data_IF_571383176163
#
_entry.id   IF_571383176163
#
_cell.length_a   1.000
_cell.length_b   1.000
_cell.length_c   1.000
_cell.angle_alpha   90.00
_cell.angle_beta   90.00
_cell.angle_gamma   90.00
#
_symmetry.space_group_name_H-M   'P 1'
#
loop_
_entity.id
_entity.type
_entity.pdbx_description
1 polymer ?
#
# COMPACT_ATOMS: atom_id res chain seq x y z
N UNK A 1 -9.40 31.67 16.05
CA UNK A 1 -8.25 31.20 14.90
C UNK A 1 -8.02 29.59 14.81
N UNK A 2 -8.20 28.86 13.74
CA UNK A 2 -8.09 27.57 13.49
C UNK A 2 -6.79 27.03 13.59
N UNK A 3 -6.16 26.13 14.24
CA UNK A 3 -5.23 25.44 15.06
C UNK A 3 -4.21 25.16 13.86
N UNK A 4 -3.16 25.68 13.58
CA UNK A 4 -2.32 25.20 11.93
C UNK A 4 -1.65 23.75 12.28
N UNK A 5 -2.29 23.41 11.46
CA UNK A 5 -1.78 21.60 11.86
C UNK A 5 -0.44 21.41 11.69
N UNK A 6 0.45 21.02 12.95
CA UNK A 6 1.74 20.95 13.44
C UNK A 6 2.56 19.61 11.42
N UNK A 7 3.82 20.08 11.57
CA UNK A 7 3.97 19.23 10.68
C UNK A 7 4.37 18.11 11.14
N UNK A 8 3.81 17.09 10.51
CA UNK A 8 4.02 15.24 10.75
C UNK A 8 5.24 15.07 10.71
N UNK A 9 5.94 15.08 11.92
CA UNK A 9 7.36 14.31 11.67
C UNK A 9 7.00 12.76 11.07
N UNK A 10 8.08 12.70 9.97
CA UNK A 10 7.81 11.64 9.44
C UNK A 10 8.97 10.11 10.88
N UNK A 11 8.02 8.87 11.17
CA UNK A 11 9.18 8.28 12.05
C UNK A 11 9.49 7.44 10.93
N UNK A 12 10.68 6.78 12.05
CA UNK A 12 11.74 6.56 11.24
C UNK A 12 10.71 5.03 10.42
N UNK A 13 11.88 4.61 9.53
CA UNK A 13 10.99 3.73 8.58
C UNK A 13 11.53 2.01 9.33
N UNK A 14 11.07 1.98 10.23
CA UNK A 14 10.64 0.23 10.18
C UNK A 14 9.99 -0.14 9.29
N UNK A 15 11.08 -1.14 8.77
CA UNK A 15 10.60 -1.96 7.35
C UNK A 15 9.14 -2.66 7.45
N UNK A 16 8.31 -1.88 7.35
CA UNK A 16 6.38 -2.82 7.56
C UNK A 16 6.63 -3.52 6.80
N UNK A 17 6.70 -4.73 6.77
CA UNK A 17 6.66 -6.13 6.04
C UNK A 17 5.41 -5.94 5.32
N UNK A 18 4.17 -5.36 5.58
CA UNK A 18 3.36 -4.85 5.22
C UNK A 18 3.16 -3.62 4.80
N UNK A 19 2.29 -2.78 3.95
CA UNK A 19 1.67 -1.74 3.43
C UNK A 19 0.37 -1.56 3.22
N UNK A 20 -0.07 -0.27 3.32
CA UNK A 20 -1.29 -0.15 3.73
C UNK A 20 -1.96 0.50 2.14
N UNK A 21 -3.19 0.65 1.76
CA UNK A 21 -3.73 1.00 0.08
C UNK A 21 -2.69 1.72 -0.11
N UNK A 22 -2.76 3.48 0.35
CA UNK A 22 -2.19 3.73 0.00
C UNK A 22 -0.49 4.04 -0.20
N UNK A 23 0.04 3.60 0.21
CA UNK A 23 1.72 3.54 0.50
C UNK A 23 1.92 2.46 -0.60
N UNK A 24 1.24 1.41 -0.27
CA UNK A 24 1.18 -0.20 -1.72
C UNK A 24 0.82 0.68 -2.91
N UNK A 25 -0.16 1.37 -3.49
CA UNK A 25 -0.43 2.19 -4.68
C UNK A 25 0.59 2.73 -4.75
N UNK A 26 1.49 3.73 -4.45
CA UNK A 26 2.31 4.53 -4.29
C UNK A 26 4.01 3.61 -5.00
N UNK A 27 4.06 2.41 -4.12
CA UNK A 27 5.14 1.79 -3.94
C UNK A 27 4.91 1.00 -5.67
N UNK A 28 3.86 0.52 -6.04
CA UNK A 28 3.74 0.08 -7.69
C UNK A 28 3.63 1.30 -8.93
N UNK A 29 3.70 2.37 -8.60
CA UNK A 29 4.44 3.04 -9.66
C UNK A 29 3.41 4.75 -9.45
N UNK A 30 2.58 5.00 -8.08
CA UNK A 30 1.87 6.20 -7.89
C UNK A 30 0.35 5.50 -8.52
N UNK A 31 -0.10 4.01 -8.76
CA UNK A 31 -1.36 3.61 -9.04
C UNK A 31 -2.69 4.43 -8.23
N UNK A 32 -4.04 4.47 -8.83
CA UNK A 32 -4.98 4.66 -8.01
C UNK A 32 -5.19 3.78 -7.19
N UNK A 33 -6.29 3.96 -6.16
CA UNK A 33 -6.99 3.37 -5.27
C UNK A 33 -7.84 2.06 -5.62
N UNK A 34 -8.65 2.94 -6.92
CA UNK A 34 -9.27 1.89 -7.40
C UNK A 34 -9.15 1.03 -8.48
N UNK A 35 -7.73 1.13 -8.96
CA UNK A 35 -7.09 0.45 -9.48
C UNK A 35 -7.17 -0.75 -8.59
N UNK A 36 -5.75 -0.54 -7.38
CA UNK A 36 -5.36 -0.86 -6.28
C UNK A 36 -6.43 -2.47 -6.24
N UNK A 37 -7.73 -1.85 -5.53
CA UNK A 37 -9.04 -2.57 -6.08
C UNK A 37 -9.31 -3.45 -6.43
N UNK A 38 -9.19 -2.91 -8.12
CA UNK A 38 -9.65 -4.03 -9.14
C UNK A 38 -8.29 -5.01 -9.77
N UNK A 39 -7.28 -4.66 -8.96
CA UNK A 39 -6.33 -5.94 -9.07
C UNK A 39 -6.30 -7.03 -7.84
N UNK A 40 -6.90 -6.66 -6.98
CA UNK A 40 -7.20 -7.33 -5.56
C UNK A 40 -8.24 -8.24 -6.17
N UNK A 41 -9.39 -7.66 -6.58
CA UNK A 41 -10.78 -8.36 -7.06
C UNK A 41 -10.55 -9.19 -8.64
N UNK A 42 -9.33 -9.15 -9.15
CA UNK A 42 -8.67 -9.94 -10.05
C UNK A 42 -8.10 -10.75 -9.11
N UNK A 43 -7.61 -11.23 -8.57
CA UNK A 43 -6.70 -12.00 -7.87
C UNK A 43 -4.91 -11.75 -7.95
N UNK A 44 -4.67 -10.48 -8.49
CA UNK A 44 -3.53 -10.35 -9.11
C UNK A 44 -2.42 -10.38 -7.58
N UNK A 45 -2.98 -9.03 -7.25
CA UNK A 45 -2.63 -8.78 -5.54
C UNK A 45 -3.17 -9.79 -4.67
N UNK A 46 -2.64 -10.36 -3.61
CA UNK A 46 -3.28 -10.51 -2.54
C UNK A 46 -2.92 -10.27 -0.97
N UNK A 47 -3.85 -9.48 -0.58
CA UNK A 47 -4.01 -8.55 0.65
C UNK A 47 -4.08 -9.46 1.58
N UNK A 48 -3.54 -8.92 2.91
CA UNK A 48 -4.01 -9.89 4.34
C UNK A 48 -5.01 -9.11 4.43
N UNK A 49 -6.35 -10.02 4.75
CA UNK A 49 -7.62 -9.47 5.28
C UNK A 49 -8.10 -10.26 6.72
N UNK A 50 -7.05 -10.51 7.80
CA UNK A 50 -6.82 -10.67 9.12
C UNK A 50 -7.42 -9.24 9.70
N UNK A 51 -7.11 -7.78 9.21
CA UNK A 51 -7.62 -6.92 10.06
C UNK A 51 -8.35 -6.37 8.73
N UNK A 52 -9.31 -5.34 9.39
CA UNK A 52 -10.25 -4.55 9.14
C UNK A 52 -9.54 -3.27 7.62
N UNK A 53 -8.22 -3.32 7.42
CA UNK A 53 -7.96 -2.80 6.55
C UNK A 53 -6.70 -3.59 5.75
N UNK A 54 -6.94 -3.60 4.41
CA UNK A 54 -6.08 -3.71 3.26
C UNK A 54 -4.84 -3.50 3.57
N UNK A 55 -4.05 -4.71 3.98
CA UNK A 55 -2.77 -4.78 4.41
C UNK A 55 -2.08 -5.92 3.18
N UNK A 56 -0.52 -4.95 2.34
CA UNK A 56 -0.03 -5.53 1.34
C UNK A 56 1.36 -6.03 1.76
N UNK A 57 1.71 -7.29 1.93
CA UNK A 57 2.93 -7.39 1.95
C UNK A 57 4.25 -7.40 0.93
N UNK A 58 5.00 -6.43 1.49
CA UNK A 58 5.47 -6.05 0.36
C UNK A 58 6.77 -7.37 -0.63
N UNK A 59 6.59 -8.63 0.27
CA UNK A 59 7.22 -9.49 -0.94
C UNK A 59 6.31 -9.78 -2.17
N UNK A 60 4.83 -9.34 -1.87
CA UNK A 60 3.83 -9.45 -2.82
C UNK A 60 3.86 -8.67 -3.48
N UNK A 61 4.21 -7.12 -3.47
CA UNK A 61 4.82 -6.15 -4.01
C UNK A 61 5.31 -6.95 -5.05
N UNK A 62 6.86 -6.87 -4.75
CA UNK A 62 7.91 -6.99 -5.26
C UNK A 62 7.45 -8.16 -6.32
N UNK A 63 6.58 -9.29 -5.70
CA UNK A 63 6.18 -10.49 -6.89
C UNK A 63 5.61 -10.18 -7.98
N UNK A 64 4.59 -8.97 -7.56
CA UNK A 64 3.97 -8.70 -8.83
C UNK A 64 4.87 -7.45 -9.79
N UNK A 65 5.89 -6.64 -9.03
CA UNK A 65 6.66 -6.05 -10.36
C UNK A 65 7.38 -7.42 -10.72
N UNK A 66 7.89 -8.52 -10.23
CA UNK A 66 8.98 -8.78 -11.05
C UNK A 66 8.17 -9.96 -12.00
N UNK A 67 6.92 -9.94 -11.50
CA UNK A 67 6.21 -11.45 -12.91
C UNK A 67 5.27 -9.87 -14.26
N UNK A 68 5.49 -8.91 -13.94
CA UNK A 68 4.69 -7.76 -14.84
C UNK A 68 5.31 -7.53 -16.00
N UNK A 69 6.49 -7.72 -15.96
CA UNK A 69 7.18 -7.27 -17.33
C UNK A 69 7.57 -8.34 -18.55
#
# INVERSE_FOLDING_TARGET
MPRPKSPSVALPEIPRGALKLEPAAQYLGGLSTATMHRLVERGLLKPNRSLRHLLFPVEELDRFLANGR
#
